data_IF_360391588098
#
_entry.id   IF_360391588098
#
_cell.length_a   1.000
_cell.length_b   1.000
_cell.length_c   1.000
_cell.angle_alpha   90.00
_cell.angle_beta   90.00
_cell.angle_gamma   90.00
#
_symmetry.space_group_name_H-M   'P 1'
#
loop_
_entity.id
_entity.type
_entity.pdbx_description
1 polymer ?
#
# COMPACT_ATOMS: atom_id res chain seq x y z
N UNK A 1 0.77 -29.84 6.36
CA UNK A 1 0.40 -30.10 5.85
C UNK A 1 -0.43 -31.09 5.56
N UNK A 2 -1.73 -31.51 5.03
CA UNK A 2 -2.92 -32.02 4.96
C UNK A 2 -2.98 -33.32 4.73
N UNK A 3 -2.84 -34.72 5.37
CA UNK A 3 -2.42 -36.03 4.88
C UNK A 3 -3.81 -37.16 5.00
N UNK A 4 -4.17 -37.73 4.16
CA UNK A 4 -5.07 -38.76 4.16
C UNK A 4 -4.92 -40.21 4.37
N UNK A 5 -5.10 -40.84 4.27
CA UNK A 5 -4.85 -42.49 4.81
C UNK A 5 -6.05 -43.26 4.87
N UNK A 6 -6.14 -44.40 3.95
CA UNK A 6 -7.51 -45.53 4.57
C UNK A 6 -6.48 -45.92 6.06
N UNK A 7 -7.79 -45.71 6.72
CA UNK A 7 -7.80 -46.06 8.41
C UNK A 7 -6.76 -47.58 8.65
N UNK A 8 -7.36 -48.37 7.88
CA UNK A 8 -7.03 -50.20 8.10
C UNK A 8 -5.40 -50.02 7.89
N UNK A 9 -5.21 -49.22 6.37
CA UNK A 9 -3.49 -49.41 6.14
C UNK A 9 -2.43 -48.50 7.09
N UNK A 10 -3.13 -47.59 7.81
CA UNK A 10 -2.04 -46.58 8.95
C UNK A 10 -2.02 -47.28 9.96
N UNK A 11 -3.15 -48.28 10.14
CA UNK A 11 -3.49 -49.28 11.55
C UNK A 11 -2.08 -49.93 11.38
N UNK A 12 -2.28 -51.10 10.17
CA UNK A 12 -1.64 -51.99 9.66
C UNK A 12 0.37 -51.45 10.17
N UNK A 13 0.57 -50.24 9.07
CA UNK A 13 1.91 -49.21 9.28
C UNK A 13 2.14 -49.31 10.95
N UNK A 14 1.09 -48.60 11.78
CA UNK A 14 2.00 -49.06 13.23
C UNK A 14 1.97 -50.18 13.37
N UNK A 15 1.41 -50.91 13.23
CA UNK A 15 1.93 -52.31 14.09
C UNK A 15 2.95 -52.97 13.38
N UNK A 16 3.29 -52.61 12.27
CA UNK A 16 4.50 -53.33 11.76
C UNK A 16 6.09 -52.08 11.91
N UNK A 17 5.50 -51.17 12.58
CA UNK A 17 6.29 -50.01 13.14
C UNK A 17 7.65 -50.91 13.76
N UNK A 18 9.40 -50.66 13.88
CA UNK A 18 9.99 -51.57 15.00
C UNK A 18 10.23 -50.48 16.21
N UNK A 19 9.91 -50.67 17.10
CA UNK A 19 10.54 -50.03 18.40
C UNK A 19 11.19 -48.53 18.54
N UNK A 20 12.41 -48.23 17.86
CA UNK A 20 13.44 -47.56 17.98
C UNK A 20 13.51 -46.85 16.74
N UNK A 21 12.38 -46.98 15.93
CA UNK A 21 12.35 -45.95 14.71
C UNK A 21 11.41 -44.89 15.00
N UNK A 22 11.98 -43.77 14.45
CA UNK A 22 11.03 -42.62 14.35
C UNK A 22 10.81 -41.67 12.96
N UNK A 23 9.82 -41.22 12.60
CA UNK A 23 9.34 -40.75 11.95
C UNK A 23 8.99 -39.78 11.97
N UNK A 24 8.87 -38.49 11.26
CA UNK A 24 8.66 -37.24 11.41
C UNK A 24 7.06 -36.73 10.96
N UNK A 25 6.60 -37.69 10.00
CA UNK A 25 4.72 -37.75 10.11
C UNK A 25 4.37 -38.98 9.64
N UNK A 26 3.45 -39.38 9.46
CA UNK A 26 2.71 -40.58 9.24
C UNK A 26 2.61 -40.96 7.86
N UNK A 27 3.21 -40.18 7.23
CA UNK A 27 3.55 -40.50 5.48
C UNK A 27 4.72 -40.73 5.13
N UNK A 28 6.17 -40.90 6.23
CA UNK A 28 7.23 -41.63 5.89
C UNK A 28 7.09 -42.77 6.48
N UNK A 29 6.06 -42.60 7.51
CA UNK A 29 5.54 -44.53 8.03
C UNK A 29 4.60 -45.03 7.36
N UNK A 30 3.51 -44.28 6.29
CA UNK A 30 3.13 -45.48 5.72
C UNK A 30 3.84 -45.66 4.27
N UNK A 31 4.76 -44.86 3.91
CA UNK A 31 5.73 -44.97 2.41
C UNK A 31 6.58 -46.36 2.61
N UNK A 32 7.27 -46.58 4.10
CA UNK A 32 7.96 -47.42 4.35
C UNK A 32 7.39 -49.11 4.33
N UNK A 33 5.70 -49.13 5.05
CA UNK A 33 5.21 -50.30 5.64
C UNK A 33 4.38 -50.59 4.43
N UNK A 34 3.79 -50.17 3.87
CA UNK A 34 2.21 -50.15 2.90
C UNK A 34 1.99 -49.75 1.38
N UNK A 35 2.46 -48.34 1.06
CA UNK A 35 2.76 -47.74 -0.41
C UNK A 35 3.37 -46.81 -0.37
N UNK A 36 4.03 -46.42 -1.68
CA UNK A 36 4.07 -44.71 -1.90
C UNK A 36 2.60 -44.07 -1.75
N UNK A 37 2.65 -42.78 -1.06
CA UNK A 37 1.26 -41.86 -1.06
C UNK A 37 1.61 -40.85 -2.52
N UNK A 38 0.75 -40.34 -2.87
CA UNK A 38 0.49 -39.19 -3.96
C UNK A 38 0.67 -37.88 -3.33
N UNK A 39 0.85 -37.00 -4.02
CA UNK A 39 1.23 -35.57 -3.56
C UNK A 39 0.17 -35.23 -4.73
N UNK A 40 -0.87 -34.11 -4.02
CA UNK A 40 -2.15 -33.37 -4.80
C UNK A 40 -1.85 -31.96 -4.63
N UNK A 41 -1.83 -31.10 -5.86
CA UNK A 41 -1.66 -30.04 -5.27
C UNK A 41 -2.74 -29.28 -4.46
N UNK A 42 -2.56 -28.66 -3.48
CA UNK A 42 -3.33 -27.71 -2.95
C UNK A 42 -3.66 -26.43 -3.03
N UNK A 43 -4.33 -25.79 -2.14
CA UNK A 43 -4.65 -24.31 -2.30
C UNK A 43 -3.32 -23.11 -1.83
N UNK A 44 -2.60 -21.83 -2.14
CA UNK A 44 -1.89 -21.49 -1.65
C UNK A 44 -2.43 -20.60 -0.78
N UNK A 45 -3.17 -20.36 -0.30
CA UNK A 45 -4.31 -20.10 0.99
C UNK A 45 -3.67 -20.77 1.79
N UNK A 46 -3.74 -22.02 1.57
CA UNK A 46 -3.51 -23.23 3.20
C UNK A 46 -2.15 -23.26 3.88
N UNK A 47 -2.07 -22.11 4.37
CA UNK A 47 -0.92 -22.50 4.72
C UNK A 47 -0.74 -22.84 6.11
N UNK A 48 -0.05 -23.56 6.21
CA UNK A 48 1.05 -23.75 7.66
C UNK A 48 1.46 -23.34 8.85
N UNK A 49 0.66 -22.46 9.95
CA UNK A 49 0.95 -21.96 10.69
C UNK A 49 1.83 -22.59 11.56
N UNK A 50 3.02 -22.18 11.75
CA UNK A 50 3.96 -22.71 12.53
C UNK A 50 4.87 -21.70 13.54
N UNK A 51 5.15 -20.51 13.03
CA UNK A 51 5.48 -19.47 13.99
C UNK A 51 5.18 -18.43 14.14
N UNK A 52 4.78 -17.92 15.38
CA UNK A 52 3.69 -16.66 15.63
C UNK A 52 3.95 -15.43 14.86
N UNK A 53 4.75 -15.66 14.26
CA UNK A 53 4.63 -14.20 12.70
C UNK A 53 3.87 -14.91 11.85
N UNK A 54 3.76 -16.16 11.51
CA UNK A 54 2.72 -16.51 10.77
C UNK A 54 0.75 -16.48 11.27
N UNK A 55 0.86 -16.01 12.34
CA UNK A 55 -0.37 -15.48 12.84
C UNK A 55 -0.93 -13.97 12.93
N UNK A 56 0.40 -13.31 12.67
CA UNK A 56 -0.49 -11.46 12.46
C UNK A 56 0.58 -11.42 11.80
N UNK A 57 0.67 -11.35 10.05
CA UNK A 57 1.32 -10.49 9.14
C UNK A 57 1.57 -8.71 10.25
N UNK A 58 2.79 -8.12 10.47
CA UNK A 58 2.83 -6.80 10.15
C UNK A 58 2.35 -5.82 9.03
N UNK A 59 1.54 -5.63 10.16
CA UNK A 59 1.01 -4.20 9.18
C UNK A 59 1.17 -2.96 9.98
N UNK A 60 1.16 -1.90 9.21
CA UNK A 60 1.54 -0.66 9.76
C UNK A 60 0.81 0.57 9.15
N UNK A 61 0.23 1.42 9.76
CA UNK A 61 -0.33 2.49 9.14
C UNK A 61 0.36 4.20 9.44
N UNK A 62 0.08 4.51 8.42
CA UNK A 62 0.55 6.07 8.48
C UNK A 62 -0.31 7.05 8.06
N UNK A 63 -0.32 8.53 8.10
CA UNK A 63 -0.53 9.68 7.42
C UNK A 63 -0.02 10.31 7.20
N UNK A 64 -0.54 11.32 6.35
CA UNK A 64 -0.10 12.62 5.78
C UNK A 64 -1.35 13.99 5.40
N UNK A 65 -0.45 14.99 5.76
CA UNK A 65 -1.41 16.00 5.88
C UNK A 65 -0.26 16.92 4.68
N UNK A 66 -0.94 17.67 3.60
CA UNK A 66 -0.64 18.98 3.04
C UNK A 66 -1.72 19.90 3.13
N UNK A 67 -1.16 21.32 2.46
CA UNK A 67 -1.79 22.28 1.89
C UNK A 67 -0.60 23.17 1.12
N UNK A 68 -1.17 23.37 -0.13
CA UNK A 68 -0.69 24.56 -0.79
C UNK A 68 -1.64 25.29 -1.30
N UNK A 69 -0.96 27.35 -1.51
CA UNK A 69 -1.90 28.01 -1.61
C UNK A 69 -2.47 27.93 -3.33
N UNK A 70 -3.18 28.62 -3.49
CA UNK A 70 -3.91 28.69 -4.41
C UNK A 70 -3.38 30.29 -5.49
N UNK A 71 -3.01 29.72 -6.51
CA UNK A 71 -2.29 31.30 -7.63
C UNK A 71 -2.52 31.24 -8.59
N UNK A 72 -3.25 32.52 -9.29
CA UNK A 72 -3.71 32.23 -10.92
C UNK A 72 -2.25 32.19 -11.59
N UNK A 73 -2.56 31.69 -12.66
CA UNK A 73 -1.60 31.11 -13.90
C UNK A 73 -0.31 29.98 -13.40
N UNK A 74 -0.65 29.26 -12.16
CA UNK A 74 -0.21 27.88 -12.43
C UNK A 74 -1.15 26.93 -12.67
N UNK A 75 -0.58 25.76 -13.27
CA UNK A 75 -1.46 24.40 -13.58
C UNK A 75 -1.96 24.26 -12.34
N UNK A 76 -3.29 23.21 -11.91
CA UNK A 76 -4.03 22.55 -10.86
C UNK A 76 -3.35 21.22 -10.85
N UNK A 77 -2.86 20.43 -10.48
CA UNK A 77 -2.27 19.08 -10.95
C UNK A 77 -2.68 17.67 -9.46
N UNK A 78 -3.33 16.73 -9.23
CA UNK A 78 -3.82 16.60 -8.02
C UNK A 78 -3.88 14.88 -9.03
N UNK A 79 -2.57 14.09 -7.52
CA UNK A 79 -2.73 12.78 -8.31
C UNK A 79 -2.08 12.50 -9.81
N UNK A 80 -1.17 13.68 -10.29
CA UNK A 80 -0.68 13.57 -11.48
C UNK A 80 -1.82 14.07 -12.57
N UNK A 81 -2.74 14.16 -11.88
CA UNK A 81 -4.18 14.31 -13.48
C UNK A 81 -4.27 16.37 -13.28
N UNK A 82 -3.67 16.70 -14.54
CA UNK A 82 -4.21 18.09 -15.07
C UNK A 82 -5.44 18.53 -14.96
N UNK A 83 -5.86 19.56 -13.95
CA UNK A 83 -7.58 19.55 -13.84
C UNK A 83 -7.18 21.02 -14.24
N UNK A 84 -8.54 21.24 -15.32
CA UNK A 84 -8.83 22.40 -15.58
C UNK A 84 -9.05 23.53 -14.60
N UNK A 85 -9.03 24.49 -14.54
CA UNK A 85 -8.97 25.98 -13.36
C UNK A 85 -8.29 27.01 -13.88
N UNK A 86 -8.46 28.05 -13.36
CA UNK A 86 -8.08 29.43 -13.41
C UNK A 86 -6.86 29.45 -12.34
N UNK A 87 -7.05 28.96 -11.35
CA UNK A 87 -6.04 28.53 -10.73
C UNK A 87 -4.89 27.72 -10.02
N UNK A 88 -4.00 27.64 -10.20
CA UNK A 88 -3.05 25.92 -9.75
C UNK A 88 -2.44 26.20 -7.99
N UNK A 89 -1.99 24.96 -7.76
CA UNK A 89 -1.25 25.46 -6.17
C UNK A 89 0.03 25.89 -6.90
N UNK A 90 0.60 26.59 -5.72
CA UNK A 90 1.84 27.47 -5.27
C UNK A 90 3.07 26.15 -4.72
N UNK A 91 4.12 25.74 -5.09
CA UNK A 91 4.88 24.78 -4.64
C UNK A 91 6.44 24.78 -5.07
N UNK A 92 7.48 24.02 -4.69
CA UNK A 92 8.57 24.21 -5.55
C UNK A 92 8.63 22.90 -6.83
N UNK A 93 8.04 21.99 -6.89
CA UNK A 93 7.82 21.06 -7.62
C UNK A 93 6.59 21.33 -8.26
N UNK A 94 5.85 20.33 -9.03
CA UNK A 94 4.51 20.74 -9.77
C UNK A 94 3.23 21.18 -8.47
N UNK A 95 3.60 21.00 -7.00
CA UNK A 95 2.58 21.10 -6.41
C UNK A 95 1.47 20.45 -6.21
N UNK A 96 1.45 19.45 -6.37
CA UNK A 96 0.41 17.94 -6.37
C UNK A 96 0.27 18.05 -4.72
N UNK A 97 -0.77 18.92 -4.09
CA UNK A 97 -1.27 18.26 -2.71
C UNK A 97 -1.45 17.15 -2.45
N UNK A 98 -2.01 16.62 -3.19
CA UNK A 98 -2.35 14.82 -2.64
C UNK A 98 -1.43 13.96 -2.84
N UNK A 99 -0.30 13.69 -3.87
CA UNK A 99 0.48 12.98 -3.86
C UNK A 99 1.44 13.61 -2.84
N UNK A 100 1.57 14.68 -2.36
CA UNK A 100 2.51 15.03 -1.09
C UNK A 100 2.15 13.98 -0.05
N UNK A 101 0.62 15.03 -0.25
CA UNK A 101 -0.06 13.73 1.63
C UNK A 101 0.22 12.07 1.21
N UNK A 102 0.03 11.76 0.25
CA UNK A 102 -0.01 10.23 -0.01
C UNK A 102 1.39 10.18 0.29
N UNK A 103 2.52 10.51 -0.02
CA UNK A 103 3.84 10.31 -0.12
C UNK A 103 4.45 10.07 1.35
N UNK A 104 3.72 11.85 2.27
CA UNK A 104 3.95 11.27 3.37
C UNK A 104 3.39 10.32 4.80
N UNK A 105 2.03 10.14 3.82
CA UNK A 105 1.43 8.71 4.51
C UNK A 105 2.06 7.55 4.62
N UNK A 106 2.84 7.25 3.21
CA UNK A 106 3.83 6.28 3.19
C UNK A 106 4.69 6.40 4.09
N UNK A 107 5.80 7.18 4.32
CA UNK A 107 6.96 7.09 4.81
C UNK A 107 6.83 7.47 6.04
N UNK A 108 5.59 7.81 6.76
CA UNK A 108 5.20 7.40 8.14
C UNK A 108 4.83 6.21 8.76
N UNK A 109 4.09 5.93 7.90
CA UNK A 109 3.67 4.05 8.53
C UNK A 109 5.31 2.96 8.06
N UNK A 110 6.53 3.59 7.42
CA UNK A 110 7.34 3.22 7.91
C UNK A 110 8.46 3.85 8.66
N UNK A 111 8.29 5.06 9.48
CA UNK A 111 8.92 5.74 10.16
C UNK A 111 10.17 6.41 9.42
N UNK A 112 10.13 6.69 8.23
CA UNK A 112 10.90 7.16 7.28
C UNK A 112 11.18 8.73 7.19
N UNK A 113 10.54 9.64 8.24
CA UNK A 113 10.61 11.09 8.04
C UNK A 113 9.59 11.73 6.94
N UNK A 114 9.68 12.93 7.01
CA UNK A 114 8.77 13.72 5.68
C UNK A 114 9.73 13.95 4.54
N UNK A 115 9.01 14.53 3.43
CA UNK A 115 9.05 14.15 2.35
C UNK A 115 9.76 15.77 2.08
N UNK A 116 9.97 16.71 2.81
CA UNK A 116 10.90 17.78 3.00
C UNK A 116 12.14 17.24 3.36
N UNK A 117 12.29 16.26 4.27
CA UNK A 117 13.65 15.26 4.67
C UNK A 117 14.50 15.21 2.79
N UNK A 118 13.76 14.35 2.80
CA UNK A 118 13.76 13.52 1.59
C UNK A 118 14.32 14.06 0.19
N UNK A 119 13.13 15.35 -0.25
CA UNK A 119 13.41 15.88 -1.59
C UNK A 119 13.19 17.42 -0.75
N UNK A 120 14.34 18.18 -0.50
CA UNK A 120 14.43 19.47 0.21
C UNK A 120 14.47 20.42 -1.04
N UNK A 121 13.23 21.41 -0.61
CA UNK A 121 12.42 22.38 -1.55
C UNK A 121 14.06 23.45 -1.98
N UNK A 122 15.17 23.10 -1.50
CA UNK A 122 15.85 24.13 -1.52
C UNK A 122 17.24 23.48 -2.87
N UNK A 123 16.94 21.95 -3.12
CA UNK A 123 17.38 21.62 -4.06
C UNK A 123 16.98 21.91 -5.56
N UNK A 124 17.95 22.56 -6.16
CA UNK A 124 17.26 22.70 -7.63
C UNK A 124 17.32 21.59 -8.94
N UNK A 125 17.30 20.56 -8.01
CA UNK A 125 17.39 19.25 -8.88
C UNK A 125 15.77 18.95 -9.14
N UNK A 126 15.03 19.15 -7.99
CA UNK A 126 13.59 19.45 -7.62
C UNK A 126 12.67 20.19 -7.63
N UNK A 127 13.12 21.44 -8.79
CA UNK A 127 12.45 22.45 -8.87
C UNK A 127 11.50 21.97 -10.08
N UNK A 128 10.15 22.12 -10.19
CA UNK A 128 9.05 21.78 -11.01
C UNK A 128 8.87 20.20 -11.53
N UNK A 129 9.76 19.58 -10.71
CA UNK A 129 9.78 17.62 -11.07
C UNK A 129 8.11 17.60 -10.89
N UNK A 130 7.92 16.55 -11.72
CA UNK A 130 6.47 15.97 -11.38
C UNK A 130 6.34 15.18 -9.97
N UNK A 131 5.37 15.51 -8.79
CA UNK A 131 5.50 14.77 -7.69
C UNK A 131 4.77 12.96 -7.96
N UNK A 132 4.59 12.50 -8.55
CA UNK A 132 4.29 11.12 -9.54
C UNK A 132 6.19 10.64 -9.32
N UNK A 133 6.89 11.09 -9.93
CA UNK A 133 8.64 10.66 -9.69
C UNK A 133 9.04 10.47 -8.57
N UNK A 134 8.32 11.56 -7.42
CA UNK A 134 8.64 11.34 -6.42
C UNK A 134 8.33 10.45 -5.80
N UNK A 135 7.43 10.02 -5.69
CA UNK A 135 6.35 9.17 -5.34
C UNK A 135 6.95 7.74 -5.93
N UNK A 136 7.36 7.88 -6.72
CA UNK A 136 8.03 6.32 -7.23
C UNK A 136 9.33 6.30 -6.52
N UNK A 137 10.39 7.50 -6.74
CA UNK A 137 11.19 7.03 -5.31
C UNK A 137 10.81 6.59 -4.01
N UNK A 138 10.02 7.14 -2.94
CA UNK A 138 9.29 6.74 -2.01
C UNK A 138 8.85 5.93 -1.95
N UNK A 139 8.04 5.20 -3.04
CA UNK A 139 8.02 3.58 -3.18
C UNK A 139 9.12 2.91 -2.86
N UNK A 140 10.17 2.97 -3.77
CA UNK A 140 11.94 2.18 -3.58
C UNK A 140 11.74 2.55 -2.29
N UNK A 141 11.97 3.70 -1.31
CA UNK A 141 12.17 4.04 0.04
C UNK A 141 11.49 2.88 0.67
N UNK A 142 10.16 2.70 0.78
CA UNK A 142 9.04 1.68 1.62
C UNK A 142 9.57 0.51 1.60
N UNK A 143 9.88 0.18 -0.16
CA UNK A 143 10.10 -1.18 -0.25
C UNK A 143 11.44 -1.77 0.10
N UNK A 144 12.60 -1.14 0.11
CA UNK A 144 14.13 -1.51 0.86
C UNK A 144 13.55 -1.33 2.06
N UNK A 145 12.66 -0.76 2.64
CA UNK A 145 12.51 -0.75 4.61
C UNK A 145 11.69 -2.20 4.91
N UNK A 146 11.20 -2.92 3.58
CA UNK A 146 10.83 -4.50 3.87
C UNK A 146 9.51 -4.32 3.89
N UNK A 147 8.63 -3.34 3.06
CA UNK A 147 6.97 -3.21 3.52
C UNK A 147 6.86 -2.96 1.80
N UNK A 148 5.23 -2.79 1.73
CA UNK A 148 4.78 -2.55 0.41
C UNK A 148 3.30 -2.10 0.89
N UNK A 149 2.74 -1.26 0.08
CA UNK A 149 1.65 -0.84 0.32
C UNK A 149 0.17 -1.79 0.13
N UNK A 150 -0.71 -1.65 0.93
CA UNK A 150 -1.92 -2.78 0.90
C UNK A 150 -3.56 -1.82 0.53
N UNK A 151 -2.77 -0.71 1.35
CA UNK A 151 -4.19 0.35 1.00
C UNK A 151 -3.47 1.78 1.00
N UNK A 152 -4.62 2.65 0.22
CA UNK A 152 -4.55 3.93 0.26
C UNK A 152 -5.81 4.82 0.48
N UNK A 153 -6.13 5.90 1.24
CA UNK A 153 -7.19 6.63 0.84
C UNK A 153 -6.70 8.06 1.06
N UNK A 154 -7.39 9.04 0.65
CA UNK A 154 -7.14 10.06 0.48
C UNK A 154 -8.42 11.34 0.51
N UNK A 155 -8.82 12.26 1.47
CA UNK A 155 -9.93 12.86 1.22
C UNK A 155 -8.84 14.54 0.49
N UNK A 156 -9.41 15.14 -0.37
CA UNK A 156 -9.26 16.54 -0.82
C UNK A 156 -10.17 17.45 -0.49
N UNK A 157 -9.71 18.51 0.33
CA UNK A 157 -10.66 19.34 0.59
C UNK A 157 -10.32 20.45 -0.12
N UNK A 158 -11.16 20.96 -0.83
CA UNK A 158 -11.12 22.30 -2.27
C UNK A 158 -12.97 22.74 -2.04
N UNK A 159 -13.03 23.85 -2.27
CA UNK A 159 -14.26 24.82 -2.65
C UNK A 159 -14.54 24.28 -4.36
N UNK A 160 -13.17 25.19 -5.01
CA UNK A 160 -13.12 24.72 -6.37
C UNK A 160 -12.19 24.38 -6.82
N UNK A 161 -12.06 23.81 -8.23
CA UNK A 161 -13.24 23.68 -9.07
C UNK A 161 -13.73 22.01 -8.51
N UNK A 162 -14.87 21.58 -8.89
CA UNK A 162 -15.62 20.09 -8.71
C UNK A 162 -15.00 19.20 -9.08
N UNK A 163 -14.40 18.93 -8.01
CA UNK A 163 -13.41 17.75 -8.37
C UNK A 163 -14.02 15.97 -9.00
N UNK A 164 -15.61 15.80 -8.95
CA UNK A 164 -16.20 14.72 -9.39
C UNK A 164 -16.11 13.88 -10.29
N UNK A 165 -15.42 14.79 -11.24
CA UNK A 165 -15.31 14.16 -12.68
C UNK A 165 -13.71 13.27 -12.91
N UNK A 166 -12.84 14.16 -11.98
CA UNK A 166 -11.43 13.53 -12.16
C UNK A 166 -11.09 12.56 -11.32
N UNK A 167 -11.80 12.33 -10.08
CA UNK A 167 -11.71 11.43 -8.96
C UNK A 167 -11.32 9.66 -9.77
N UNK A 168 -12.07 9.55 -10.39
CA UNK A 168 -11.85 8.09 -10.96
C UNK A 168 -10.11 7.83 -12.02
N UNK A 169 -10.01 9.25 -12.41
CA UNK A 169 -8.32 9.04 -13.27
C UNK A 169 -7.35 9.38 -12.02
N UNK A 170 -8.00 9.99 -10.97
CA UNK A 170 -6.38 10.61 -10.17
C UNK A 170 -6.90 9.12 -9.40
N UNK A 171 -7.47 8.42 -8.73
CA UNK A 171 -7.47 7.25 -8.37
C UNK A 171 -7.05 5.90 -9.38
N UNK A 172 -6.78 5.74 -10.49
CA UNK A 172 -6.11 5.16 -11.17
C UNK A 172 -4.81 5.26 -11.42
N UNK A 173 -4.23 6.66 -11.60
CA UNK A 173 -2.90 7.27 -11.82
C UNK A 173 -2.20 6.79 -10.89
N UNK A 174 -2.77 7.16 -9.38
CA UNK A 174 -1.92 6.95 -8.49
C UNK A 174 -1.79 5.62 -7.54
N UNK A 175 -2.91 4.58 -8.21
CA UNK A 175 -3.23 3.01 -8.13
C UNK A 175 -1.72 2.21 -9.03
N UNK A 176 -1.98 2.95 -9.73
CA UNK A 176 -0.77 2.48 -11.12
C UNK A 176 0.63 2.48 -10.23
N UNK A 177 1.14 4.37 -10.10
CA UNK A 177 2.60 4.39 -9.40
C UNK A 177 2.49 3.87 -7.89
N UNK A 178 1.67 3.48 -7.18
CA UNK A 178 1.83 2.61 -5.65
C UNK A 178 2.14 1.17 -6.05
N UNK A 179 1.86 0.51 -7.32
CA UNK A 179 1.55 -0.92 -7.67
C UNK A 179 0.10 -1.74 -6.82
N UNK A 180 -0.96 -0.97 -6.96
CA UNK A 180 -1.88 -1.35 -6.43
C UNK A 180 -3.16 -1.75 -7.55
N UNK A 181 -3.68 -2.92 -7.03
CA UNK A 181 -5.40 -2.47 -7.68
C UNK A 181 -6.27 -1.39 -7.37
N UNK A 182 -7.17 -0.91 -7.86
CA UNK A 182 -7.95 0.64 -8.26
C UNK A 182 -8.91 0.38 -7.19
N UNK A 183 -9.49 -0.65 -6.54
CA UNK A 183 -10.07 -0.90 -5.86
C UNK A 183 -9.09 -0.64 -4.20
N UNK A 184 -7.95 -0.62 -4.20
CA UNK A 184 -7.53 -0.46 -3.10
C UNK A 184 -6.97 1.03 -3.05
N UNK A 185 -7.24 2.28 -3.97
CA UNK A 185 -6.87 3.47 -3.46
C UNK A 185 -8.47 4.19 -3.98
N UNK A 186 -8.85 4.74 -2.35
CA UNK A 186 -9.76 5.43 -2.54
C UNK A 186 -9.43 6.56 -2.57
N UNK A 187 -10.51 7.78 -2.94
CA UNK A 187 -9.87 9.14 -3.14
C UNK A 187 -11.57 9.77 -3.55
N UNK A 188 -11.44 10.50 -2.25
CA UNK A 188 -12.85 11.44 -1.85
C UNK A 188 -12.49 13.06 -2.07
N UNK A 189 -13.56 13.85 -1.76
CA UNK A 189 -13.39 15.33 -2.08
C UNK A 189 -14.40 15.45 -1.65
N UNK A 190 -14.05 16.91 -0.89
CA UNK A 190 -14.81 17.44 -0.13
C UNK A 190 -15.01 19.07 0.19
N UNK A 191 -16.20 20.20 0.18
CA UNK A 191 -15.91 21.80 0.76
C UNK A 191 -15.49 21.44 1.90
N UNK A 192 -15.04 22.82 2.34
CA UNK A 192 -15.34 23.00 3.63
C UNK A 192 -16.75 24.07 4.42
N UNK A 193 -17.50 23.98 3.17
CA UNK A 193 -18.91 25.26 3.61
C UNK A 193 -18.24 26.98 3.66
N UNK A 194 -17.17 26.95 2.88
CA UNK A 194 -17.04 28.57 2.97
C UNK A 194 -15.84 28.81 4.58
N UNK A 195 -15.51 27.78 5.43
CA UNK A 195 -14.91 28.21 6.59
C UNK A 195 -13.76 27.34 6.32
N UNK A 196 -13.27 28.21 6.79
CA UNK A 196 -11.21 28.32 6.92
C UNK A 196 -10.56 28.68 5.40
N UNK A 197 -9.27 28.18 5.87
CA UNK A 197 -8.48 28.73 4.27
C UNK A 197 -9.43 28.01 3.18
N UNK A 198 -9.28 26.74 3.19
CA UNK A 198 -9.87 26.44 1.92
C UNK A 198 -11.06 26.93 1.76
N UNK A 199 -12.33 27.12 2.82
CA UNK A 199 -13.56 27.39 2.50
C UNK A 199 -13.16 28.58 1.98
N UNK A 200 -12.36 29.72 2.17
CA UNK A 200 -11.90 31.12 1.50
C UNK A 200 -11.32 30.69 0.55
N UNK A 201 -11.23 29.97 -0.55
CA UNK A 201 -10.28 29.62 -2.13
C UNK A 201 -8.72 30.12 -1.80
N UNK A 202 -8.60 29.83 -0.34
CA UNK A 202 -7.01 30.25 -0.19
C UNK A 202 -6.12 29.40 -0.91
N UNK A 203 -6.38 28.40 -0.40
CA UNK A 203 -5.57 26.84 -0.91
C UNK A 203 -6.44 25.24 -0.85
N UNK A 204 -5.45 24.21 -1.60
CA UNK A 204 -6.41 23.07 -1.09
C UNK A 204 -5.37 22.07 -0.36
N UNK A 205 -6.05 21.49 0.51
CA UNK A 205 -5.60 20.76 1.42
C UNK A 205 -6.20 19.43 1.03
N UNK A 206 -5.33 18.06 1.85
CA UNK A 206 -5.10 16.79 1.93
C UNK A 206 -4.65 15.81 3.17
N UNK A 207 -5.69 15.21 3.07
CA UNK A 207 -5.49 14.22 4.07
C UNK A 207 -5.62 13.21 3.76
N UNK A 208 -4.27 12.00 3.79
CA UNK A 208 -3.69 10.69 3.28
C UNK A 208 -3.94 9.98 4.37
N UNK A 209 -3.97 8.78 4.52
CA UNK A 209 -3.75 7.55 4.91
C UNK A 209 -3.36 6.43 4.40
N UNK A 210 -2.68 5.31 4.38
CA UNK A 210 -1.89 4.13 4.06
C UNK A 210 -1.72 3.45 5.32
N UNK A 211 -1.86 1.59 4.77
CA UNK A 211 -1.16 1.02 5.51
C UNK A 211 -0.49 0.35 4.71
N UNK A 212 0.63 -0.33 5.26
CA UNK A 212 1.83 -1.59 4.76
C UNK A 212 1.83 -2.56 5.42
N UNK A 213 2.02 -3.45 4.36
CA UNK A 213 2.39 -4.60 5.08
C UNK A 213 3.83 -5.31 5.07
N UNK A 214 4.54 -5.97 5.68
CA UNK A 214 6.01 -6.42 5.46
C UNK A 214 6.40 -7.61 4.63
N UNK A 215 7.48 -6.73 3.50
CA UNK A 215 7.77 -8.25 2.35
C UNK A 215 7.81 -9.26 3.39
N UNK A 216 7.97 -10.25 2.64
CA UNK A 216 8.04 -11.70 2.92
C UNK A 216 9.33 -12.08 2.37
#
# INVERSE_FOLDING_TARGET
>A
TPQGFKTENLIKAFSLKEKDEIFTDETGLYCKYIQPVYAVDGEKENVKLTYKEDFLPEFKCGTGFDLHKLVVGRKLILGGVEIPYEKGLLGHSDADVLTHAVMDALLSSCSLRDIGYHFSDKDEKYKDISSMILLENVMEMVKNAGYRPVNVTAVIMAEHPKLSPYIQSISQNLANALELPADKVGITATTLEGIGIVGREEGIATQAYCSVKKIK
#
